data_IF_892525653969
#
_entry.id   IF_892525653969
#
_cell.length_a   1.000
_cell.length_b   1.000
_cell.length_c   1.000
_cell.angle_alpha   90.00
_cell.angle_beta   90.00
_cell.angle_gamma   90.00
#
_symmetry.space_group_name_H-M   'P 1'
#
loop_
_entity.id
_entity.type
_entity.pdbx_description
1 polymer ?
#
# COMPACT_ATOMS: atom_id res chain seq x y z
N UNK A 1 -48.53 -8.86 26.58
CA UNK A 1 -46.89 -8.22 27.21
C UNK A 1 -46.34 -8.74 28.05
N UNK A 2 -46.51 -10.33 28.11
CA UNK A 2 -45.58 -11.35 29.44
C UNK A 2 -44.32 -12.03 28.39
N UNK A 3 -44.94 -12.00 27.35
CA UNK A 3 -44.24 -13.08 26.26
C UNK A 3 -42.69 -12.44 25.90
N UNK A 4 -42.98 -11.32 25.81
CA UNK A 4 -41.93 -10.46 25.03
C UNK A 4 -40.71 -10.17 26.19
N UNK A 5 -41.24 -10.05 27.47
CA UNK A 5 -40.31 -9.64 28.76
C UNK A 5 -39.56 -10.94 28.72
N UNK A 6 -40.10 -12.57 28.76
CA UNK A 6 -39.59 -13.25 28.71
C UNK A 6 -38.31 -13.82 27.77
N UNK A 7 -38.57 -13.47 26.18
CA UNK A 7 -37.63 -13.45 25.05
C UNK A 7 -36.25 -12.57 25.75
N UNK A 8 -36.70 -11.10 26.25
CA UNK A 8 -35.57 -10.77 26.61
C UNK A 8 -34.21 -10.84 27.49
N UNK A 9 -35.55 -11.92 28.51
CA UNK A 9 -35.09 -12.28 29.94
C UNK A 9 -33.77 -13.60 29.42
N UNK A 10 -33.99 -14.09 28.72
CA UNK A 10 -33.79 -15.21 27.80
C UNK A 10 -32.70 -14.98 27.13
N UNK A 11 -32.46 -14.49 26.72
CA UNK A 11 -31.90 -13.30 25.18
C UNK A 11 -30.47 -12.85 26.11
N UNK A 12 -30.43 -12.15 26.92
CA UNK A 12 -29.98 -11.56 27.99
C UNK A 12 -29.41 -12.65 29.18
N UNK A 13 -29.57 -13.81 29.11
CA UNK A 13 -28.84 -14.86 29.98
C UNK A 13 -27.95 -15.58 28.82
N UNK A 14 -28.52 -15.86 27.79
CA UNK A 14 -27.55 -16.30 26.60
C UNK A 14 -26.21 -15.27 26.41
N UNK A 15 -26.01 -13.88 26.28
CA UNK A 15 -25.09 -12.99 26.22
C UNK A 15 -24.53 -13.06 27.38
N UNK A 16 -24.72 -13.36 28.95
CA UNK A 16 -24.18 -13.42 30.16
C UNK A 16 -23.38 -14.69 30.43
N UNK A 17 -23.99 -15.81 29.92
CA UNK A 17 -23.25 -17.09 29.59
C UNK A 17 -21.75 -17.06 29.00
N UNK A 18 -22.28 -16.05 27.37
CA UNK A 18 -20.96 -16.38 26.55
C UNK A 18 -19.73 -15.55 26.70
N UNK A 19 -19.86 -13.93 27.80
CA UNK A 19 -19.26 -13.46 28.21
C UNK A 19 -18.40 -14.68 29.42
N UNK A 20 -19.37 -14.68 30.40
CA UNK A 20 -18.21 -15.68 31.28
C UNK A 20 -17.50 -16.49 30.60
N UNK A 21 -18.23 -17.37 29.54
CA UNK A 21 -17.22 -18.36 29.24
C UNK A 21 -16.03 -17.83 28.64
N UNK A 22 -16.02 -16.81 27.58
CA UNK A 22 -14.58 -16.27 27.29
C UNK A 22 -13.81 -15.05 27.78
N UNK A 23 -14.42 -15.48 29.52
CA UNK A 23 -13.62 -14.43 30.36
C UNK A 23 -12.88 -15.43 31.10
N UNK A 24 -13.51 -16.90 31.42
CA UNK A 24 -12.76 -17.68 31.91
C UNK A 24 -11.61 -18.44 31.15
N UNK A 25 -12.25 -18.42 29.57
CA UNK A 25 -10.74 -18.89 29.13
C UNK A 25 -9.37 -17.83 28.76
N UNK A 26 -9.51 -16.17 28.91
CA UNK A 26 -8.89 -15.39 29.02
C UNK A 26 -7.79 -15.73 30.26
N UNK A 27 -8.16 -15.71 31.20
CA UNK A 27 -7.14 -15.99 32.50
C UNK A 27 -6.03 -16.80 32.38
N UNK A 28 -5.80 -18.01 31.71
CA UNK A 28 -4.89 -19.08 31.06
C UNK A 28 -3.97 -18.33 30.13
N UNK A 29 -4.07 -17.14 29.20
CA UNK A 29 -3.45 -16.73 28.52
C UNK A 29 -2.30 -15.74 28.79
N UNK A 30 -2.81 -15.02 30.10
CA UNK A 30 -2.21 -13.98 30.44
C UNK A 30 -0.39 -13.82 30.72
N UNK A 31 0.34 -15.24 31.35
CA UNK A 31 1.16 -15.09 31.58
C UNK A 31 2.17 -15.02 30.33
N UNK A 32 2.36 -15.61 29.25
CA UNK A 32 3.06 -15.48 27.98
C UNK A 32 3.77 -14.17 27.24
N UNK A 33 2.96 -12.93 27.68
CA UNK A 33 3.41 -11.48 27.59
C UNK A 33 3.89 -10.77 27.87
N UNK A 34 4.28 -11.18 29.71
CA UNK A 34 4.96 -10.42 30.11
C UNK A 34 6.48 -10.30 30.43
N UNK A 35 7.16 -11.11 29.60
CA UNK A 35 8.39 -11.44 30.05
C UNK A 35 9.86 -11.09 28.57
N UNK A 36 9.26 -10.31 28.01
CA UNK A 36 10.03 -9.52 26.85
C UNK A 36 10.26 -7.75 26.64
N UNK A 37 9.64 -6.64 27.53
CA UNK A 37 9.81 -5.41 27.61
C UNK A 37 10.68 -5.19 28.85
N UNK A 38 11.74 -5.09 28.71
CA UNK A 38 12.66 -4.40 29.67
C UNK A 38 13.77 -4.05 28.29
N UNK A 39 13.70 -2.26 28.04
CA UNK A 39 15.24 -1.73 26.88
C UNK A 39 14.91 -2.04 25.48
N UNK A 40 13.97 -1.71 24.40
CA UNK A 40 14.24 -0.03 23.88
C UNK A 40 13.35 1.21 24.29
N UNK A 41 13.63 2.18 24.86
CA UNK A 41 13.18 3.20 24.63
C UNK A 41 12.26 3.71 23.44
N UNK A 42 11.04 3.39 23.16
CA UNK A 42 9.93 4.06 22.26
C UNK A 42 8.69 4.12 22.76
N UNK A 43 8.47 5.03 23.17
CA UNK A 43 6.92 5.50 23.72
C UNK A 43 5.73 4.73 23.91
N UNK A 44 4.89 3.95 24.86
CA UNK A 44 3.65 3.56 25.24
C UNK A 44 2.88 3.75 23.82
N UNK A 45 1.85 2.85 22.87
CA UNK A 45 0.66 3.11 23.25
C UNK A 45 0.04 2.09 22.27
N UNK A 46 -0.75 0.93 23.32
CA UNK A 46 -1.58 0.05 23.09
C UNK A 46 -2.38 0.50 21.45
N UNK A 47 -2.25 -0.16 20.65
CA UNK A 47 -2.70 -0.53 19.96
C UNK A 47 -3.60 -1.56 19.16
N UNK A 48 -4.14 -2.21 20.25
CA UNK A 48 -6.03 -2.68 19.99
C UNK A 48 -6.79 -1.07 19.95
N UNK A 49 -5.95 -0.09 20.21
CA UNK A 49 -6.76 1.10 19.97
C UNK A 49 -6.40 1.44 18.72
N UNK A 50 -7.85 1.04 17.48
CA UNK A 50 -7.40 2.11 16.46
C UNK A 50 -6.44 2.44 15.38
N UNK A 51 -5.65 1.27 14.98
CA UNK A 51 -4.97 1.83 13.71
C UNK A 51 -4.84 3.12 13.58
N UNK A 52 -4.24 4.59 13.45
CA UNK A 52 -4.52 5.62 13.37
C UNK A 52 -4.20 6.35 11.74
N UNK A 53 -5.25 5.57 11.29
CA UNK A 53 -5.46 6.28 9.66
C UNK A 53 -5.06 7.21 9.27
N UNK A 54 -4.74 8.26 10.20
CA UNK A 54 -4.10 9.55 10.00
C UNK A 54 -2.86 9.76 9.89
N UNK A 55 -1.78 8.39 11.10
CA UNK A 55 -0.22 8.62 11.19
C UNK A 55 -0.14 7.76 9.86
N UNK A 56 -0.76 7.38 8.90
CA UNK A 56 0.26 6.29 8.01
C UNK A 56 1.57 6.94 7.23
N UNK A 57 2.33 6.35 7.03
CA UNK A 57 3.33 6.57 6.01
C UNK A 57 2.17 7.16 4.70
N UNK A 58 2.97 8.26 3.85
CA UNK A 58 2.23 8.35 3.12
C UNK A 58 2.70 7.50 1.66
N UNK A 59 1.66 6.95 1.00
CA UNK A 59 1.81 5.70 0.30
C UNK A 59 2.95 5.49 -0.66
N UNK A 60 3.14 6.93 -0.74
CA UNK A 60 4.40 7.61 -1.79
C UNK A 60 5.75 7.03 -1.46
N UNK A 61 5.68 7.13 -0.05
CA UNK A 61 7.37 7.19 0.55
C UNK A 61 7.31 5.41 0.43
N UNK A 62 6.61 4.54 0.82
CA UNK A 62 6.93 3.04 0.76
C UNK A 62 6.58 2.56 -0.52
N UNK A 63 6.28 3.09 -1.36
CA UNK A 63 5.84 2.35 -2.83
C UNK A 63 6.99 3.15 -3.97
N UNK A 64 7.32 4.27 -4.11
CA UNK A 64 8.16 5.17 -4.29
C UNK A 64 9.99 4.45 -4.49
N UNK A 65 10.43 3.65 -3.61
CA UNK A 65 11.52 3.52 -3.54
C UNK A 65 12.39 2.49 -4.70
N UNK A 66 11.67 2.46 -5.45
CA UNK A 66 11.63 1.70 -6.71
C UNK A 66 12.73 2.94 -7.65
N UNK A 67 13.27 3.41 -7.60
CA UNK A 67 13.83 4.00 -8.69
C UNK A 67 13.71 3.63 -9.99
N UNK A 68 12.95 3.46 -10.52
CA UNK A 68 12.55 3.23 -12.16
C UNK A 68 12.85 4.27 -12.74
N UNK A 69 14.48 3.93 -13.77
CA UNK A 69 14.98 4.86 -14.61
C UNK A 69 13.86 4.49 -15.15
N UNK A 70 13.23 5.58 -15.76
CA UNK A 70 12.56 6.15 -17.25
C UNK A 70 12.65 5.19 -18.31
N UNK A 71 12.58 4.07 -18.68
CA UNK A 71 12.56 3.05 -19.81
C UNK A 71 12.38 3.82 -21.22
N UNK A 72 13.24 4.34 -21.76
CA UNK A 72 12.52 5.23 -23.01
C UNK A 72 12.42 4.23 -23.97
N UNK A 73 11.31 3.90 -24.09
CA UNK A 73 10.48 2.97 -25.35
C UNK A 73 10.69 3.45 -26.24
N UNK A 74 12.18 3.40 -27.06
CA UNK A 74 11.75 3.74 -28.61
C UNK A 74 10.61 2.52 -29.48
N UNK A 75 9.64 3.53 -29.61
CA UNK A 75 8.30 2.30 -30.47
C UNK A 75 8.74 2.30 -31.79
N UNK A 76 8.13 1.22 -32.18
CA UNK A 76 8.19 1.05 -33.71
C UNK A 76 7.93 2.10 -34.79
N UNK A 77 6.77 2.81 -34.19
CA UNK A 77 6.69 4.26 -35.43
C UNK A 77 7.36 5.49 -34.67
N UNK A 78 8.14 5.36 -33.75
CA UNK A 78 9.59 6.13 -33.42
C UNK A 78 10.89 6.06 -34.47
N UNK A 79 11.25 4.82 -34.52
CA UNK A 79 12.51 4.26 -35.88
C UNK A 79 12.07 4.29 -37.02
N UNK A 80 10.78 4.70 -37.37
CA UNK A 80 10.36 4.96 -38.70
C UNK A 80 10.42 6.52 -38.54
N UNK A 81 9.90 6.81 -38.29
CA UNK A 81 10.29 8.75 -38.17
C UNK A 81 12.13 8.89 -38.31
N UNK A 82 12.19 8.57 -37.31
CA UNK A 82 13.97 8.76 -37.20
C UNK A 82 14.57 8.70 -38.68
N UNK A 83 14.46 7.33 -38.92
CA UNK A 83 14.59 7.23 -40.83
C UNK A 83 14.18 7.81 -41.85
N UNK A 84 13.43 8.23 -42.08
CA UNK A 84 12.39 9.23 -42.79
C UNK A 84 13.11 10.60 -42.69
N UNK A 85 13.16 11.12 -41.05
CA UNK A 85 14.00 12.48 -40.94
C UNK A 85 15.59 12.42 -41.66
N UNK A 86 16.88 11.50 -41.39
CA UNK A 86 17.87 10.93 -41.30
C UNK A 86 18.01 11.04 -43.38
N UNK A 87 17.10 10.30 -43.96
CA UNK A 87 16.80 10.46 -45.39
C UNK A 87 16.77 11.64 -46.22
N UNK A 88 15.80 12.61 -45.56
CA UNK A 88 15.58 13.75 -45.93
C UNK A 88 16.89 14.95 -45.47
N UNK A 89 17.63 14.80 -44.39
CA UNK A 89 18.95 15.52 -44.06
C UNK A 89 20.08 14.87 -45.23
N UNK A 90 20.11 13.47 -45.56
CA UNK A 90 20.69 13.38 -46.31
C UNK A 90 20.42 13.56 -48.08
N UNK A 91 19.30 13.39 -48.01
CA UNK A 91 18.91 14.10 -49.59
C UNK A 91 19.12 15.78 -49.69
N UNK A 92 18.89 16.11 -48.45
CA UNK A 92 18.89 17.88 -48.10
C UNK A 92 20.55 18.56 -48.14
N UNK A 93 21.50 17.46 -47.93
CA UNK A 93 22.81 17.74 -47.89
C UNK A 93 23.74 17.75 -48.97
N UNK A 94 23.03 16.43 -49.52
CA UNK A 94 23.58 15.71 -51.08
C UNK A 94 23.19 16.93 -51.87
N UNK A 95 22.64 17.36 -51.64
CA UNK A 95 21.48 18.39 -52.83
C UNK A 95 22.41 20.03 -52.60
N UNK A 96 22.87 20.63 -51.66
CA UNK A 96 22.97 21.81 -50.85
C UNK A 96 24.62 21.37 -51.36
N UNK A 97 25.47 20.46 -51.35
CA UNK A 97 26.68 19.77 -51.67
C UNK A 97 26.84 19.97 -53.22
N UNK A 98 25.80 19.26 -54.00
CA UNK A 98 26.09 19.12 -55.59
C UNK A 98 25.72 20.66 -55.88
N UNK A 99 24.84 21.70 -55.21
CA UNK A 99 24.69 23.12 -55.59
C UNK A 99 25.48 23.89 -55.49
N UNK A 100 26.48 23.92 -54.28
CA UNK A 100 28.00 24.33 -54.28
C UNK A 100 28.75 24.21 -55.24
N UNK A 101 28.92 23.20 -55.93
CA UNK A 101 30.22 22.60 -56.76
C UNK A 101 30.03 22.86 -57.77
N UNK A 102 28.31 23.31 -58.57
CA UNK A 102 28.24 23.37 -59.39
C UNK A 102 27.82 25.11 -59.84
#
# INVERSE_FOLDING_TARGET
MEEIKKEYDDQAKELRAIINELQENTDDSSTIFSREIQEEKVPEQDVDTEMNVLNLPPRKEVHSQKKKRARIKFSKPFIRLVIVVVLIIIFGVLFFLNSDVF
#
